data_IF_578264757743
#
_entry.id   IF_578264757743
#
_cell.length_a   1.000
_cell.length_b   1.000
_cell.length_c   1.000
_cell.angle_alpha   90.00
_cell.angle_beta   90.00
_cell.angle_gamma   90.00
#
_symmetry.space_group_name_H-M   'P 1'
#
loop_
_entity.id
_entity.type
_entity.pdbx_description
1 polymer ?
#
# COMPACT_ATOMS: atom_id res chain seq x y z
N UNK A 1 -2.94 -30.96 5.81
CA UNK A 1 -2.70 -29.96 6.64
C UNK A 1 -3.54 -28.68 6.92
N UNK A 2 -4.37 -28.92 8.25
CA UNK A 2 -5.23 -28.17 7.86
C UNK A 2 -5.26 -27.22 9.40
N UNK A 3 -4.24 -25.88 8.66
CA UNK A 3 -3.84 -24.78 10.24
C UNK A 3 -3.62 -23.60 9.86
N UNK A 4 -4.92 -22.85 10.20
CA UNK A 4 -5.13 -21.61 10.02
C UNK A 4 -6.84 -21.22 10.56
N UNK A 5 -7.77 -21.89 10.51
CA UNK A 5 -9.05 -21.55 11.00
C UNK A 5 -9.74 -21.26 12.77
N UNK A 6 -8.55 -20.88 12.99
CA UNK A 6 -8.91 -21.15 14.80
C UNK A 6 -8.44 -19.79 15.36
N UNK A 7 -7.72 -18.61 14.52
CA UNK A 7 -7.67 -17.40 14.34
C UNK A 7 -8.20 -16.08 13.79
N UNK A 8 -8.90 -16.91 12.80
CA UNK A 8 -9.97 -16.00 11.97
C UNK A 8 -11.03 -15.76 12.52
N UNK A 9 -11.73 -16.65 13.34
CA UNK A 9 -13.23 -17.22 13.86
C UNK A 9 -13.24 -16.23 15.29
N UNK A 10 -12.34 -15.74 16.24
CA UNK A 10 -11.93 -14.33 16.92
C UNK A 10 -12.33 -13.28 16.13
N UNK A 11 -11.02 -12.62 15.31
CA UNK A 11 -11.29 -12.02 14.77
C UNK A 11 -12.44 -11.41 13.98
N UNK A 12 -13.29 -12.37 13.05
CA UNK A 12 -14.97 -12.21 12.76
C UNK A 12 -16.07 -11.86 13.62
N UNK A 13 -15.90 -12.26 15.13
CA UNK A 13 -16.39 -12.45 15.86
C UNK A 13 -16.49 -10.47 16.63
N UNK A 14 -15.23 -10.10 17.22
CA UNK A 14 -15.11 -9.44 17.83
C UNK A 14 -14.69 -8.19 16.70
N UNK A 15 -14.81 -7.99 15.17
CA UNK A 15 -14.90 -6.99 14.11
C UNK A 15 -16.03 -6.98 13.44
N UNK A 16 -17.10 -7.79 13.54
CA UNK A 16 -18.49 -7.55 13.10
C UNK A 16 -19.09 -6.68 12.79
N UNK A 17 -18.99 -5.97 13.50
CA UNK A 17 -19.27 -4.15 13.45
C UNK A 17 -18.69 -3.41 12.62
N UNK A 18 -17.52 -3.51 11.76
CA UNK A 18 -17.02 -2.42 12.11
C UNK A 18 -16.51 -2.82 10.61
N UNK A 19 -17.02 -3.58 9.89
CA UNK A 19 -16.38 -3.78 8.47
C UNK A 19 -17.88 -3.40 7.63
N UNK A 20 -17.77 -2.61 6.71
CA UNK A 20 -18.68 -2.86 5.16
C UNK A 20 -18.27 -3.16 3.91
N UNK A 21 -19.04 -3.23 3.37
CA UNK A 21 -18.97 -3.99 1.75
C UNK A 21 -19.64 -3.14 0.94
N UNK A 22 -18.91 -2.70 -0.35
CA UNK A 22 -19.16 -2.34 -1.25
C UNK A 22 -18.56 -2.82 -2.64
N UNK A 23 -20.01 -3.55 -3.24
CA UNK A 23 -19.56 -4.11 -4.74
C UNK A 23 -18.65 -5.68 -4.15
N UNK A 24 -17.47 -5.17 -4.61
CA UNK A 24 -16.57 -6.79 -4.64
C UNK A 24 -15.06 -6.04 -2.97
N UNK A 25 -15.19 -5.00 -2.57
CA UNK A 25 -14.35 -4.60 -1.67
C UNK A 25 -15.26 -4.58 -0.20
N UNK A 26 -14.45 -5.37 0.65
CA UNK A 26 -14.56 -5.14 2.40
C UNK A 26 -13.92 -4.07 2.83
N UNK A 27 -14.15 -3.49 3.87
CA UNK A 27 -13.15 -2.44 4.20
C UNK A 27 -13.54 -2.15 5.57
N UNK A 28 -12.77 -1.64 5.79
CA UNK A 28 -13.00 -1.10 7.67
C UNK A 28 -13.83 -0.03 7.39
N UNK A 29 -14.79 0.50 8.19
CA UNK A 29 -15.25 1.87 8.16
C UNK A 29 -14.92 2.55 9.25
N UNK A 30 -14.42 2.16 10.62
CA UNK A 30 -14.11 2.83 11.78
C UNK A 30 -12.95 1.93 12.57
N UNK A 31 -11.84 2.39 11.91
CA UNK A 31 -10.62 1.77 12.93
C UNK A 31 -10.22 1.92 14.28
N UNK A 32 -10.91 2.98 14.40
CA UNK A 32 -10.95 3.18 15.74
C UNK A 32 -11.87 2.43 16.91
N UNK A 33 -12.87 1.72 16.61
CA UNK A 33 -14.09 1.09 16.78
C UNK A 33 -13.30 -0.56 16.67
N UNK A 34 -12.33 -0.92 15.54
CA UNK A 34 -11.72 -2.26 15.34
C UNK A 34 -10.65 -2.25 16.67
N UNK A 35 -9.71 -1.16 16.45
CA UNK A 35 -8.98 -1.48 17.88
C UNK A 35 -9.30 -1.65 19.02
N UNK A 36 -10.40 -0.53 19.21
CA UNK A 36 -11.08 -1.01 20.67
C UNK A 36 -12.26 -2.25 21.13
N UNK A 37 -12.39 -2.83 19.81
CA UNK A 37 -12.90 -4.15 19.62
C UNK A 37 -11.56 -5.36 20.35
N UNK A 38 -10.96 -4.79 19.69
CA UNK A 38 -9.36 -6.24 19.75
C UNK A 38 -8.83 -5.52 21.02
N UNK A 39 -9.51 -5.03 22.09
CA UNK A 39 -8.61 -4.50 23.07
C UNK A 39 -6.83 -4.29 23.02
N UNK A 40 -6.99 -3.06 21.97
CA UNK A 40 -5.82 -2.39 21.53
C UNK A 40 -5.91 -0.81 21.31
N UNK A 41 -4.50 -0.04 21.55
CA UNK A 41 -4.88 1.63 21.80
C UNK A 41 -4.58 1.84 19.75
N UNK A 42 -5.19 2.49 19.46
CA UNK A 42 -5.00 2.65 18.68
C UNK A 42 -3.70 3.80 18.32
N UNK A 43 -2.34 3.59 17.98
CA UNK A 43 -1.33 4.80 17.64
C UNK A 43 -0.56 4.82 16.48
N UNK A 44 -1.20 5.82 15.52
CA UNK A 44 -1.25 5.58 13.82
C UNK A 44 0.47 5.65 13.96
N UNK A 45 1.48 6.14 14.80
CA UNK A 45 3.07 5.94 14.66
C UNK A 45 3.49 4.74 14.48
N UNK A 46 2.85 3.55 15.76
CA UNK A 46 3.17 1.85 15.80
C UNK A 46 2.90 1.39 14.49
N UNK A 47 1.81 1.58 13.65
CA UNK A 47 1.74 1.00 12.74
C UNK A 47 2.11 1.67 11.02
N UNK A 48 1.98 0.56 10.41
CA UNK A 48 1.84 0.94 8.71
C UNK A 48 1.44 0.39 8.27
N UNK A 49 0.72 0.72 7.07
CA UNK A 49 -0.69 0.14 6.26
C UNK A 49 0.75 -0.83 4.94
N UNK A 50 0.48 -2.57 5.05
CA UNK A 50 0.61 -2.77 3.91
C UNK A 50 -0.11 -3.79 2.79
N UNK A 51 0.04 -3.02 1.88
CA UNK A 51 -0.41 -3.66 0.40
C UNK A 51 -0.44 -4.62 -0.34
N UNK A 52 -0.70 -5.45 -0.55
CA UNK A 52 -0.72 -6.85 -1.15
C UNK A 52 -1.06 -7.25 -1.91
N UNK A 53 -0.83 -7.19 -3.13
CA UNK A 53 -1.80 -7.74 -4.47
C UNK A 53 -1.61 -9.03 -4.93
N UNK A 54 -2.45 -10.14 -5.43
CA UNK A 54 -2.33 -10.69 -6.29
C UNK A 54 -3.48 -10.95 -7.61
N UNK A 55 -2.94 -11.46 -8.32
CA UNK A 55 -4.00 -11.97 -9.46
C UNK A 55 -5.48 -11.95 -9.47
N UNK A 56 -5.64 -12.24 -8.46
CA UNK A 56 -7.35 -12.41 -7.95
C UNK A 56 -7.60 -11.28 -6.65
N UNK A 57 -6.89 -10.72 -6.02
CA UNK A 57 -6.94 -10.11 -4.67
C UNK A 57 -6.29 -8.89 -4.54
N UNK A 58 -7.15 -8.41 -3.69
CA UNK A 58 -5.95 -6.67 -3.16
C UNK A 58 -6.16 -7.11 -1.24
N UNK A 59 -5.44 -7.09 -1.09
CA UNK A 59 -5.14 -6.94 0.69
C UNK A 59 -4.62 -5.65 1.36
N UNK A 60 -5.56 -4.60 1.78
CA UNK A 60 -4.86 -3.80 3.08
C UNK A 60 -5.12 -4.05 4.76
N UNK A 61 -3.51 -4.01 4.76
CA UNK A 61 -3.05 -5.03 6.45
C UNK A 61 -2.33 -3.92 7.53
N UNK A 62 -2.90 -3.81 8.31
CA UNK A 62 -2.47 -2.75 9.23
C UNK A 62 -1.08 -3.46 9.92
N UNK A 63 0.25 -3.65 9.79
CA UNK A 63 1.33 -4.29 10.38
C UNK A 63 1.62 -3.33 11.82
N UNK A 64 2.20 -4.16 13.07
CA UNK A 64 2.89 -3.21 14.04
C UNK A 64 3.94 -3.21 13.46
N UNK A 65 4.99 -1.75 13.89
CA UNK A 65 6.14 -1.77 13.21
C UNK A 65 7.14 -2.59 14.28
N UNK A 66 6.61 -2.61 15.98
CA UNK A 66 7.87 -3.72 16.36
C UNK A 66 7.38 -4.86 16.16
N UNK A 67 6.49 -5.46 15.62
CA UNK A 67 5.63 -7.04 15.13
C UNK A 67 5.37 -7.21 16.48
N UNK A 68 4.43 -6.85 17.69
CA UNK A 68 4.63 -7.27 19.04
C UNK A 68 3.18 -7.67 18.63
N UNK A 69 2.32 -7.12 17.79
CA UNK A 69 0.64 -7.40 17.93
C UNK A 69 0.55 -8.05 16.23
N UNK A 70 -0.20 -9.09 16.22
CA UNK A 70 -0.77 -9.62 15.12
C UNK A 70 -1.26 -8.81 14.02
N UNK A 71 -1.39 -9.00 12.43
CA UNK A 71 -1.58 -8.01 11.59
C UNK A 71 -3.34 -7.63 11.38
N UNK A 72 -3.76 -6.27 11.44
CA UNK A 72 -4.82 -6.33 11.58
C UNK A 72 -5.51 -6.04 10.02
N UNK A 73 -6.39 -6.72 9.57
CA UNK A 73 -7.09 -6.54 7.88
C UNK A 73 -7.80 -5.28 7.97
N UNK A 74 -7.77 -4.35 7.32
CA UNK A 74 -8.37 -3.18 6.97
C UNK A 74 -9.45 -3.21 5.43
N UNK A 75 -8.85 -3.82 4.64
CA UNK A 75 -9.49 -3.93 3.38
C UNK A 75 -9.14 -5.10 2.52
N UNK A 76 -10.29 -5.65 2.08
CA UNK A 76 -10.08 -6.84 1.10
C UNK A 76 -10.77 -6.77 0.03
N UNK A 77 -10.51 -6.78 -0.99
CA UNK A 77 -11.10 -7.02 -2.79
C UNK A 77 -10.23 -7.94 -3.20
N UNK A 78 -11.67 -8.53 -3.66
CA UNK A 78 -11.55 -10.54 -4.35
C UNK A 78 -12.21 -9.26 -6.02
N UNK A 79 -11.40 -10.86 -6.72
CA UNK A 79 -11.50 -10.55 -8.47
C UNK A 79 -10.81 -9.14 -8.91
N UNK A 80 -10.60 -8.37 -7.83
CA UNK A 80 -9.60 -7.18 -7.94
C UNK A 80 -8.36 -7.48 -8.66
N UNK A 81 -7.83 -6.49 -9.85
CA UNK A 81 -6.61 -6.28 -10.29
C UNK A 81 -5.74 -4.94 -9.21
N UNK A 82 -4.69 -4.43 -9.23
CA UNK A 82 -3.97 -3.80 -8.88
C UNK A 82 -3.76 -2.83 -10.48
N UNK A 83 -4.94 -1.98 -9.49
CA UNK A 83 -5.03 -0.39 -10.77
C UNK A 83 -5.01 0.75 -10.14
N UNK A 84 -5.04 1.91 -10.74
CA UNK A 84 -4.76 3.73 -9.96
C UNK A 84 -6.42 3.55 -9.71
N UNK A 85 -7.46 2.88 -10.26
CA UNK A 85 -8.92 3.45 -9.60
C UNK A 85 -8.99 2.35 -8.55
N UNK A 86 -8.88 0.94 -8.58
CA UNK A 86 -9.24 -0.17 -7.41
C UNK A 86 -8.18 0.21 -6.40
N UNK A 87 -7.23 0.86 -6.39
CA UNK A 87 -6.33 1.49 -4.97
C UNK A 87 -6.62 2.49 -4.51
N UNK A 88 -6.89 3.82 -5.24
CA UNK A 88 -7.77 4.80 -5.05
C UNK A 88 -9.09 4.29 -4.50
N UNK A 89 -10.05 3.46 -5.40
CA UNK A 89 -11.30 2.89 -4.30
C UNK A 89 -11.02 2.57 -2.79
N UNK A 90 -10.27 1.69 -2.52
CA UNK A 90 -9.89 0.70 -1.13
C UNK A 90 -9.50 1.70 -0.38
N UNK A 91 -8.60 3.08 -1.06
CA UNK A 91 -8.18 3.74 0.12
C UNK A 91 -8.92 5.03 0.51
N UNK A 92 -9.60 5.30 -0.64
CA UNK A 92 -11.31 6.09 0.21
C UNK A 92 -12.13 5.79 0.94
N UNK A 93 -12.13 4.21 0.77
CA UNK A 93 -13.30 3.73 1.60
C UNK A 93 -12.74 2.95 2.90
N UNK A 94 -11.46 3.32 3.14
CA UNK A 94 -10.69 2.92 4.45
C UNK A 94 -10.49 4.20 5.12
N UNK A 95 -11.16 5.36 4.70
CA UNK A 95 -10.51 7.03 5.01
C UNK A 95 -8.90 7.32 5.14
N UNK A 96 -8.48 6.58 4.48
CA UNK A 96 -6.77 6.34 4.48
C UNK A 96 -6.16 7.76 4.81
N UNK A 97 -6.92 8.92 4.41
CA UNK A 97 -6.05 10.08 4.29
C UNK A 97 -5.94 10.88 5.66
N UNK A 98 -7.20 10.17 6.90
CA UNK A 98 -7.52 10.53 8.06
C UNK A 98 -6.32 10.17 9.14
N UNK A 99 -5.84 8.50 8.11
CA UNK A 99 -4.51 8.39 9.12
C UNK A 99 -3.36 8.42 8.74
N UNK A 100 -2.66 9.13 9.62
CA UNK A 100 -0.57 9.36 9.52
C UNK A 100 0.04 8.63 8.98
N UNK A 101 -0.47 6.75 8.82
CA UNK A 101 0.16 5.59 8.49
C UNK A 101 1.37 5.68 7.73
N UNK A 102 2.18 5.21 7.70
CA UNK A 102 3.76 4.44 6.95
C UNK A 102 3.15 3.79 5.75
N UNK A 103 3.74 3.76 4.67
CA UNK A 103 2.92 3.24 3.49
C UNK A 103 4.43 1.74 3.54
N UNK A 104 3.46 0.37 3.23
CA UNK A 104 4.80 -0.29 2.75
C UNK A 104 4.08 -1.44 1.61
N UNK A 105 4.69 -1.79 0.64
CA UNK A 105 4.11 -2.48 -0.54
C UNK A 105 4.92 -3.46 -1.62
N UNK A 106 4.84 -4.21 -2.15
CA UNK A 106 5.46 -4.30 -3.38
C UNK A 106 6.03 -3.70 -4.27
N UNK A 107 6.78 -3.97 -4.76
CA UNK A 107 7.32 -2.45 -6.02
C UNK A 107 6.30 -2.26 -7.04
N UNK A 108 5.01 -3.43 -7.66
CA UNK A 108 4.36 -2.66 -8.20
C UNK A 108 3.23 -2.06 -7.77
N UNK A 109 2.67 -2.46 -7.02
CA UNK A 109 1.82 -1.77 -6.08
C UNK A 109 2.42 0.03 -5.84
N UNK A 110 3.33 0.18 -5.47
CA UNK A 110 3.80 1.03 -5.02
C UNK A 110 4.20 2.17 -6.78
N UNK A 111 4.66 1.05 -7.68
CA UNK A 111 5.01 2.31 -9.16
C UNK A 111 2.91 2.10 -9.25
N UNK A 112 2.12 1.60 -9.42
CA UNK A 112 0.57 2.05 -9.42
C UNK A 112 0.17 3.30 -8.79
N UNK A 113 0.66 3.21 -7.39
CA UNK A 113 0.50 3.96 -6.04
C UNK A 113 0.99 5.59 -6.87
N UNK A 114 1.95 5.45 -7.47
CA UNK A 114 2.70 6.49 -7.85
C UNK A 114 2.70 7.00 -9.24
N UNK A 115 1.68 6.24 -10.28
CA UNK A 115 0.97 6.52 -11.16
C UNK A 115 1.84 6.31 -12.32
N UNK A 116 2.85 5.40 -12.29
CA UNK A 116 4.01 5.09 -13.04
C UNK A 116 3.44 4.59 -13.59
N UNK A 117 4.07 4.35 -15.12
CA UNK A 117 3.53 3.66 -16.47
C UNK A 117 3.59 2.14 -16.17
N UNK A 118 3.30 0.53 -16.16
CA UNK A 118 3.87 -0.44 -16.38
C UNK A 118 4.34 -0.91 -17.41
N UNK A 119 5.18 -2.10 -17.22
CA UNK A 119 6.21 -2.61 -18.56
C UNK A 119 7.43 -2.32 -18.47
N UNK A 120 8.09 -2.65 -19.08
CA UNK A 120 9.80 -2.09 -19.35
C UNK A 120 10.25 -0.71 -19.51
N UNK A 121 9.60 0.47 -18.91
CA UNK A 121 9.84 1.93 -18.98
C UNK A 121 11.19 2.42 -19.20
N UNK A 122 11.25 3.40 -19.26
CA UNK A 122 13.06 4.22 -19.66
C UNK A 122 13.01 4.33 -17.77
N UNK A 123 12.35 5.15 -17.16
CA UNK A 123 12.38 5.40 -15.73
C UNK A 123 11.36 4.84 -14.85
N UNK A 124 11.82 3.61 -14.67
CA UNK A 124 11.53 2.95 -13.76
C UNK A 124 11.22 2.97 -12.42
N UNK A 125 11.87 4.06 -11.95
CA UNK A 125 12.08 4.19 -10.42
C UNK A 125 11.36 5.54 -9.63
N UNK A 126 10.78 5.25 -8.86
CA UNK A 126 9.56 6.66 -8.04
C UNK A 126 10.50 7.28 -7.20
N UNK A 127 11.70 7.16 -7.14
CA UNK A 127 12.95 7.63 -6.27
C UNK A 127 13.59 8.74 -7.51
N UNK A 128 13.89 8.34 -8.34
CA UNK A 128 15.26 9.02 -8.60
C UNK A 128 14.51 8.54 -10.49
N UNK A 129 15.62 9.17 -11.48
CA UNK A 129 15.34 9.28 -12.51
C UNK A 129 16.40 8.37 -13.14
N UNK A 130 16.17 7.47 -12.95
CA UNK A 130 17.44 6.25 -13.17
C UNK A 130 16.76 5.70 -14.72
N UNK A 131 17.78 5.90 -15.40
CA UNK A 131 17.41 5.25 -17.17
C UNK A 131 18.38 3.90 -17.10
N UNK A 132 17.00 3.25 -16.90
CA UNK A 132 17.11 1.28 -17.26
C UNK A 132 17.58 1.26 -18.53
N UNK A 133 17.98 1.82 -19.45
CA UNK A 133 17.98 1.83 -21.12
C UNK A 133 19.74 2.40 -21.18
N UNK A 134 20.40 2.90 -19.77
CA UNK A 134 21.58 3.61 -20.09
C UNK A 134 22.61 2.38 -19.54
N UNK A 135 22.71 1.61 -20.86
CA UNK A 135 24.44 1.01 -20.56
C UNK A 135 25.29 1.36 -20.27
N UNK A 136 25.28 2.37 -20.96
CA UNK A 136 27.12 3.19 -20.75
C UNK A 136 27.67 3.40 -18.61
N UNK A 137 26.26 4.12 -18.35
CA UNK A 137 26.40 4.48 -17.24
C UNK A 137 25.52 4.10 -15.90
N UNK A 138 24.96 2.60 -17.02
CA UNK A 138 24.29 2.09 -15.47
C UNK A 138 25.24 1.63 -14.50
N UNK A 139 26.37 1.09 -14.41
CA UNK A 139 27.61 0.48 -13.43
C UNK A 139 27.97 1.67 -13.07
N UNK A 140 28.24 2.92 -13.32
CA UNK A 140 28.94 3.80 -13.17
C UNK A 140 28.68 4.82 -12.37
N UNK A 141 27.25 5.31 -12.76
CA UNK A 141 26.62 6.59 -11.94
C UNK A 141 25.77 5.62 -11.09
N UNK A 142 25.96 6.09 -9.40
CA UNK A 142 25.22 5.46 -8.26
C UNK A 142 24.39 7.04 -8.04
N UNK A 143 24.64 8.22 -8.08
CA UNK A 143 23.73 8.81 -7.96
C UNK A 143 22.76 9.50 -9.08
N UNK A 144 21.58 9.01 -9.10
CA UNK A 144 20.66 9.64 -10.33
C UNK A 144 19.92 10.68 -9.64
N UNK A 145 19.52 11.56 -10.62
CA UNK A 145 18.73 13.20 -10.14
C UNK A 145 17.43 12.42 -9.54
N UNK A 146 16.86 12.96 -8.31
CA UNK A 146 16.08 12.90 -6.95
C UNK A 146 14.46 13.13 -8.22
N UNK A 147 13.42 12.64 -8.19
CA UNK A 147 12.35 12.48 -9.05
C UNK A 147 11.71 13.95 -7.87
N UNK A 148 11.43 14.49 -8.52
CA UNK A 148 10.82 16.08 -7.93
C UNK A 148 9.70 15.96 -8.37
N UNK A 149 8.89 16.03 -9.24
CA UNK A 149 7.48 16.18 -9.93
C UNK A 149 7.11 14.72 -10.55
N UNK A 150 6.03 14.13 -9.98
CA UNK A 150 5.48 13.28 -10.93
C UNK A 150 4.63 13.70 -11.79
N UNK A 151 4.61 14.72 -12.81
CA UNK A 151 3.66 14.65 -13.55
C UNK A 151 3.50 13.97 -15.10
N UNK A 152 2.21 14.22 -14.69
CA UNK A 152 1.36 13.20 -15.79
C UNK A 152 1.84 13.70 -17.37
N UNK A 153 1.82 12.57 -17.61
CA UNK A 153 2.74 12.73 -19.48
C UNK A 153 3.99 12.91 -19.71
N UNK A 154 5.01 12.93 -18.45
CA UNK A 154 6.54 13.10 -18.36
C UNK A 154 6.85 11.72 -18.11
N UNK A 155 8.22 11.59 -18.54
CA UNK A 155 8.99 10.08 -18.02
C UNK A 155 8.13 8.92 -17.08
N UNK A 156 7.52 8.37 -17.93
CA UNK A 156 6.43 7.30 -17.67
C UNK A 156 5.51 7.58 -16.47
N UNK A 157 4.87 8.97 -16.38
CA UNK A 157 4.13 9.23 -15.13
C UNK A 157 2.67 9.15 -15.98
N UNK A 158 1.71 7.87 -15.36
CA UNK A 158 0.05 7.90 -16.22
C UNK A 158 -0.55 8.91 -15.17
N UNK A 159 -0.41 8.62 -14.39
CA UNK A 159 -1.57 9.65 -13.33
C UNK A 159 -0.81 10.24 -12.08
N UNK A 160 -1.90 11.15 -11.22
CA UNK A 160 -1.21 11.59 -10.12
C UNK A 160 -0.98 10.64 -9.12
N UNK A 161 0.00 11.09 -8.38
CA UNK A 161 0.20 9.92 -6.92
C UNK A 161 -0.92 9.82 -6.21
N UNK A 162 -1.36 8.81 -5.80
CA UNK A 162 -2.22 8.59 -4.75
C UNK A 162 -1.71 9.00 -3.12
N UNK A 163 -0.41 9.07 -2.95
CA UNK A 163 0.35 8.96 -1.84
C UNK A 163 1.53 9.75 -1.98
N UNK A 164 1.99 10.44 -0.36
CA UNK A 164 2.99 10.87 -0.80
C UNK A 164 4.31 10.26 -0.32
N UNK A 165 5.39 10.88 -1.15
CA UNK A 165 6.53 10.45 -1.03
C UNK A 165 7.34 9.98 -0.05
N UNK A 166 7.01 10.61 1.27
CA UNK A 166 7.70 10.63 2.65
C UNK A 166 6.91 9.68 3.40
N UNK A 167 5.95 8.95 2.78
CA UNK A 167 5.01 8.18 3.45
C UNK A 167 5.72 6.56 3.31
N UNK A 168 6.65 6.45 2.51
CA UNK A 168 7.90 5.14 2.24
C UNK A 168 9.07 5.08 3.04
N UNK A 169 8.96 4.86 4.50
CA UNK A 169 10.08 4.83 4.83
C UNK A 169 11.54 4.19 3.77
N UNK A 170 12.16 4.75 3.03
CA UNK A 170 13.14 3.90 2.27
C UNK A 170 13.88 3.41 3.38
N UNK A 171 14.05 2.25 3.13
CA UNK A 171 15.45 1.20 3.71
C UNK A 171 17.22 1.79 3.15
N UNK A 172 17.01 2.06 1.47
CA UNK A 172 17.93 2.47 1.17
C UNK A 172 18.31 3.54 0.23
N UNK A 173 17.43 4.47 0.51
CA UNK A 173 18.10 6.22 0.26
C UNK A 173 19.18 7.09 0.97
N UNK A 174 20.38 6.51 0.69
CA UNK A 174 21.64 7.25 1.16
C UNK A 174 22.39 7.61 0.03
#
# INVERSE_FOLDING_TARGET
MHESLCKDRCFYLAARGSFCQDGDVIFCNNVDSLFKALGLQHNPQEWRVFIDSSKVSLKAVLLHNGNKHPSIPVGYAVRMKETYKTLNHMFSSIEYSKHSWHDSADLKVIAVLFGLQAGYTKFCCFLCQWDSRDRKKHYIKKVWPKRQFLIQGVKNEDNEPLVASEKFPCLHCT
#
